data_IF_292070756898
#
_entry.id   IF_292070756898
#
_cell.length_a   1.000
_cell.length_b   1.000
_cell.length_c   1.000
_cell.angle_alpha   90.00
_cell.angle_beta   90.00
_cell.angle_gamma   90.00
#
_symmetry.space_group_name_H-M   'P 1'
#
loop_
_entity.id
_entity.type
_entity.pdbx_description
1 polymer ?
#
# COMPACT_ATOMS: atom_id res chain seq x y z
N UNK A 1 -6.43 -43.50 -13.65
CA UNK A 1 -6.35 -43.45 -11.92
C UNK A 1 -6.79 -42.24 -11.87
N UNK A 2 -8.13 -42.44 -10.70
CA UNK A 2 -8.69 -40.85 -10.11
C UNK A 2 -7.57 -41.25 -8.86
N UNK A 3 -6.60 -40.10 -8.56
CA UNK A 3 -6.10 -39.66 -7.21
C UNK A 3 -7.25 -38.70 -6.27
N UNK A 4 -7.58 -39.55 -5.90
CA UNK A 4 -8.91 -39.26 -4.92
C UNK A 4 -7.69 -38.83 -3.50
N UNK A 5 -8.02 -36.73 -3.58
CA UNK A 5 -7.44 -36.06 -2.74
C UNK A 5 -8.60 -34.96 -2.18
N UNK A 6 -9.36 -36.14 -1.70
CA UNK A 6 -10.40 -35.87 -0.48
C UNK A 6 -9.59 -35.05 0.68
N UNK A 7 -9.84 -33.44 0.58
CA UNK A 7 -9.92 -32.97 1.76
C UNK A 7 -10.82 -32.33 2.52
N UNK A 8 -10.96 -32.75 4.02
CA UNK A 8 -12.16 -32.09 4.08
C UNK A 8 -11.86 -30.66 4.62
N UNK A 9 -12.59 -29.63 4.25
CA UNK A 9 -12.55 -28.46 4.84
C UNK A 9 -14.02 -27.84 5.36
N UNK A 10 -13.33 -26.78 6.70
CA UNK A 10 -14.52 -26.52 7.69
C UNK A 10 -14.92 -24.80 7.21
N UNK A 11 -16.30 -24.98 6.61
CA UNK A 11 -16.74 -23.74 6.37
C UNK A 11 -17.74 -23.27 7.23
N UNK A 12 -17.49 -21.67 7.69
CA UNK A 12 -18.32 -21.30 8.00
C UNK A 12 -18.80 -20.52 7.30
N UNK A 13 -20.34 -20.06 7.32
CA UNK A 13 -21.01 -19.31 6.64
C UNK A 13 -22.10 -18.41 7.76
N UNK A 14 -21.84 -17.21 7.10
CA UNK A 14 -22.88 -16.47 7.98
C UNK A 14 -24.67 -16.42 7.43
N UNK A 15 -25.30 -16.54 8.36
CA UNK A 15 -26.63 -17.11 7.92
C UNK A 15 -27.68 -16.12 8.46
N UNK A 16 -28.35 -15.39 8.49
CA UNK A 16 -29.66 -14.56 8.93
C UNK A 16 -31.11 -14.96 8.26
N UNK A 17 -32.18 -14.83 9.15
CA UNK A 17 -33.54 -15.26 8.64
C UNK A 17 -34.64 -14.10 8.98
N UNK A 18 -34.63 -12.93 8.26
CA UNK A 18 -35.59 -11.96 8.62
C UNK A 18 -37.05 -12.54 9.58
N UNK A 19 -37.17 -13.75 9.34
CA UNK A 19 -39.08 -14.25 9.65
C UNK A 19 -38.36 -14.37 11.35
N UNK A 20 -37.56 -14.54 11.55
CA UNK A 20 -37.11 -15.11 13.37
C UNK A 20 -36.54 -14.16 14.02
N UNK A 21 -35.98 -12.87 14.09
CA UNK A 21 -35.61 -12.08 14.16
C UNK A 21 -34.41 -12.31 14.76
N UNK A 22 -33.32 -12.84 14.25
CA UNK A 22 -32.40 -13.08 14.86
C UNK A 22 -31.37 -11.82 14.45
N UNK A 23 -30.17 -12.00 14.77
CA UNK A 23 -28.98 -10.97 14.31
C UNK A 23 -28.11 -11.50 13.31
N UNK A 24 -28.42 -12.83 13.11
CA UNK A 24 -27.55 -13.27 12.57
C UNK A 24 -26.27 -14.10 13.31
N UNK A 25 -25.73 -15.60 13.05
CA UNK A 25 -24.71 -16.31 13.36
C UNK A 25 -24.14 -16.97 12.27
N UNK A 26 -23.39 -17.84 12.35
CA UNK A 26 -22.45 -18.55 12.04
C UNK A 26 -22.64 -20.14 12.01
N UNK A 27 -22.76 -20.31 10.66
CA UNK A 27 -23.20 -22.04 10.80
C UNK A 27 -21.87 -22.62 10.44
N UNK A 28 -21.55 -23.84 10.89
CA UNK A 28 -20.15 -24.74 10.22
C UNK A 28 -20.48 -25.63 9.22
N UNK A 29 -20.19 -25.70 8.54
CA UNK A 29 -20.18 -27.44 7.50
C UNK A 29 -18.99 -27.69 7.40
N UNK A 30 -19.27 -28.91 6.82
CA UNK A 30 -17.54 -29.61 6.85
C UNK A 30 -17.88 -30.48 5.17
N UNK A 31 -17.44 -29.86 4.60
CA UNK A 31 -17.05 -30.06 2.90
C UNK A 31 -16.39 -31.03 2.70
N UNK A 32 -16.25 -31.81 1.75
CA UNK A 32 -15.35 -32.72 0.69
C UNK A 32 -14.81 -32.00 -0.20
N UNK A 33 -13.69 -31.62 -0.63
CA UNK A 33 -13.16 -31.05 -1.61
C UNK A 33 -12.52 -32.18 -2.66
N UNK A 34 -12.77 -32.81 -3.63
CA UNK A 34 -12.21 -33.21 -4.74
C UNK A 34 -11.22 -32.96 -5.08
N UNK A 35 -10.65 -31.79 -5.40
CA UNK A 35 -9.72 -31.14 -6.01
C UNK A 35 -9.94 -29.17 -5.31
N UNK A 36 -8.74 -29.05 -4.56
CA UNK A 36 -8.88 -27.90 -3.98
C UNK A 36 -8.77 -26.98 -5.27
N UNK A 37 -7.47 -27.06 -6.45
CA UNK A 37 -7.11 -26.26 -7.32
C UNK A 37 -8.42 -25.71 -8.39
N UNK A 38 -9.08 -26.76 -8.48
CA UNK A 38 -10.44 -26.70 -9.01
C UNK A 38 -11.20 -26.57 -8.75
N UNK A 39 -11.77 -26.22 -7.59
CA UNK A 39 -13.15 -26.17 -6.47
C UNK A 39 -12.91 -25.02 -6.05
N UNK A 40 -14.08 -23.87 -6.75
CA UNK A 40 -14.55 -22.66 -6.15
C UNK A 40 -14.99 -22.28 -5.38
N UNK A 41 -15.06 -21.59 -4.26
CA UNK A 41 -16.26 -21.12 -3.39
C UNK A 41 -17.77 -20.94 -4.04
N UNK A 42 -17.93 -20.90 -5.04
CA UNK A 42 -19.74 -21.18 -5.97
C UNK A 42 -20.05 -22.78 -5.50
N UNK A 43 -19.10 -23.74 -5.94
CA UNK A 43 -19.30 -24.73 -6.16
C UNK A 43 -19.13 -25.70 -4.49
N UNK A 44 -18.71 -24.83 -3.44
CA UNK A 44 -18.78 -25.10 -1.89
C UNK A 44 -20.03 -24.65 -1.62
N UNK A 45 -20.58 -23.76 -1.61
CA UNK A 45 -21.93 -22.92 -1.38
C UNK A 45 -23.37 -23.51 -2.34
N UNK A 46 -22.87 -24.25 -3.67
CA UNK A 46 -23.92 -25.57 -4.10
C UNK A 46 -23.98 -26.23 -3.52
N UNK A 47 -22.68 -27.44 -3.01
CA UNK A 47 -22.82 -28.21 -2.39
C UNK A 47 -23.36 -27.99 -1.26
N UNK A 48 -23.44 -27.23 -0.64
CA UNK A 48 -23.51 -26.64 1.01
C UNK A 48 -25.05 -27.00 1.00
N UNK A 49 -25.72 -26.16 -0.21
CA UNK A 49 -27.17 -25.75 -0.66
C UNK A 49 -27.91 -27.12 -1.21
N UNK A 50 -27.06 -28.15 -1.79
CA UNK A 50 -28.00 -29.09 -1.87
C UNK A 50 -27.71 -30.41 -0.94
N UNK A 51 -26.50 -30.95 -0.15
CA UNK A 51 -26.58 -31.92 0.68
C UNK A 51 -26.77 -31.50 1.70
N UNK A 52 -26.76 -30.32 2.25
CA UNK A 52 -26.54 -29.93 3.91
C UNK A 52 -27.92 -29.37 4.47
N UNK A 53 -27.81 -28.23 3.49
CA UNK A 53 -29.17 -27.02 4.02
C UNK A 53 -29.34 -26.62 2.83
N UNK A 54 -30.89 -27.01 2.30
CA UNK A 54 -31.54 -26.04 0.73
C UNK A 54 -31.77 -24.25 1.16
N UNK A 55 -32.18 -24.49 2.81
CA UNK A 55 -31.96 -22.99 3.26
C UNK A 55 -31.51 -21.91 2.71
N UNK A 56 -30.46 -22.01 2.84
CA UNK A 56 -28.97 -21.41 2.29
C UNK A 56 -29.35 -20.54 1.32
N UNK A 57 -29.15 -19.13 1.14
CA UNK A 57 -29.41 -18.26 0.34
C UNK A 57 -27.86 -17.79 -0.51
N UNK A 58 -28.01 -17.15 -1.57
CA UNK A 58 -26.90 -16.42 -1.75
C UNK A 58 -27.32 -16.10 -3.58
N UNK A 59 -26.77 -15.16 -4.20
CA UNK A 59 -26.80 -14.98 -5.60
C UNK A 59 -25.39 -15.42 -6.32
N UNK A 60 -25.88 -15.86 -8.01
CA UNK A 60 -25.36 -16.50 -8.34
C UNK A 60 -25.45 -16.16 -9.79
N UNK A 61 -25.30 -16.41 -11.03
CA UNK A 61 -25.46 -16.81 -12.60
C UNK A 61 -24.15 -17.09 -13.21
N UNK A 62 -23.30 -16.72 -13.97
CA UNK A 62 -22.54 -17.04 -14.92
C UNK A 62 -21.45 -17.99 -15.25
N UNK A 63 -20.60 -17.83 -13.54
CA UNK A 63 -19.82 -18.85 -12.76
C UNK A 63 -18.46 -18.99 -14.17
N UNK A 64 -18.42 -17.83 -14.67
CA UNK A 64 -17.16 -16.95 -15.40
C UNK A 64 -16.82 -15.93 -15.09
N UNK A 65 -16.87 -15.53 -13.77
CA UNK A 65 -16.56 -13.91 -13.23
C UNK A 65 -16.93 -12.76 -13.82
N UNK A 66 -17.47 -12.71 -14.72
CA UNK A 66 -18.28 -11.80 -15.51
C UNK A 66 -20.04 -10.97 -14.90
N UNK A 67 -20.94 -11.43 -14.98
CA UNK A 67 -21.83 -11.27 -14.12
C UNK A 67 -21.72 -10.15 -12.90
N UNK A 68 -21.10 -10.53 -11.89
CA UNK A 68 -20.48 -9.59 -10.83
C UNK A 68 -21.83 -9.94 -9.61
N UNK A 69 -22.51 -11.07 -9.87
CA UNK A 69 -23.81 -11.10 -8.95
C UNK A 69 -23.41 -12.25 -7.40
N UNK A 70 -22.24 -12.80 -7.77
CA UNK A 70 -21.56 -13.83 -6.32
C UNK A 70 -20.44 -13.02 -5.87
N UNK A 71 -20.17 -11.64 -5.49
CA UNK A 71 -19.30 -10.66 -4.91
C UNK A 71 -20.09 -10.95 -2.78
N UNK A 72 -18.68 -11.63 -2.39
CA UNK A 72 -18.74 -11.97 -0.79
C UNK A 72 -18.07 -11.62 -0.27
N UNK A 73 -17.66 -11.72 1.00
CA UNK A 73 -16.27 -11.31 1.62
C UNK A 73 -16.21 -12.77 2.61
N UNK A 74 -14.87 -13.16 1.74
CA UNK A 74 -14.61 -14.53 1.83
C UNK A 74 -13.41 -14.45 2.92
N UNK A 75 -13.29 -14.87 3.45
CA UNK A 75 -11.79 -14.86 4.48
C UNK A 75 -11.24 -13.28 4.71
N UNK A 76 -12.26 -12.88 5.17
CA UNK A 76 -12.26 -11.28 5.32
C UNK A 76 -12.06 -10.31 4.21
N UNK A 77 -11.91 -10.80 2.99
CA UNK A 77 -11.90 -9.96 1.60
C UNK A 77 -12.76 -10.31 1.04
N UNK A 78 -12.98 -9.35 0.26
CA UNK A 78 -13.94 -9.12 -0.74
C UNK A 78 -13.29 -9.95 -2.18
N UNK A 79 -14.22 -10.77 -2.72
CA UNK A 79 -13.61 -11.73 -4.00
C UNK A 79 -15.30 -12.24 -4.25
N UNK A 80 -14.97 -12.67 -5.55
CA UNK A 80 -16.12 -13.48 -6.56
C UNK A 80 -16.27 -14.74 -5.66
N UNK A 81 -16.99 -15.82 -6.16
CA UNK A 81 -17.19 -17.00 -5.40
C UNK A 81 -16.92 -17.74 -6.21
N UNK A 82 -17.25 -17.50 -7.80
CA UNK A 82 -17.06 -17.96 -8.72
C UNK A 82 -15.45 -18.35 -9.38
N UNK A 83 -15.14 -17.13 -8.62
CA UNK A 83 -13.31 -17.03 -9.12
C UNK A 83 -12.42 -17.25 -8.46
N UNK A 84 -12.84 -17.24 -6.86
CA UNK A 84 -11.87 -17.91 -6.18
C UNK A 84 -12.26 -19.27 -5.41
N UNK A 85 -10.85 -19.70 -5.84
CA UNK A 85 -10.47 -21.39 -5.81
C UNK A 85 -10.06 -21.71 -4.20
N UNK A 86 -10.63 -22.92 -3.85
CA UNK A 86 -10.15 -23.34 -2.26
C UNK A 86 -8.40 -23.48 -2.39
N UNK A 87 -8.32 -23.64 -3.44
CA UNK A 87 -6.64 -23.87 -3.16
C UNK A 87 -5.88 -22.43 -2.95
N UNK A 88 -6.31 -21.29 -3.08
CA UNK A 88 -5.80 -20.20 -3.09
C UNK A 88 -5.98 -19.55 -1.46
N UNK A 89 -6.97 -20.13 -0.82
CA UNK A 89 -7.07 -19.89 0.78
C UNK A 89 -5.94 -21.09 1.73
N UNK A 90 -5.60 -19.91 2.17
CA UNK A 90 -4.02 -20.12 2.90
C UNK A 90 -4.61 -21.00 4.68
N UNK A 91 -5.88 -20.64 4.60
CA UNK A 91 -6.53 -20.18 6.29
C UNK A 91 -6.66 -22.23 6.13
N UNK A 92 -7.35 -22.34 7.24
CA UNK A 92 -7.50 -23.94 7.46
C UNK A 92 -9.14 -24.04 7.19
N UNK A 93 -9.57 -23.16 8.11
CA UNK A 93 -10.97 -22.91 7.99
C UNK A 93 -11.40 -21.24 6.84
N UNK A 94 -12.98 -21.64 6.06
CA UNK A 94 -13.18 -20.64 5.40
C UNK A 94 -14.22 -20.26 5.92
N UNK A 95 -14.27 -18.60 5.93
CA UNK A 95 -15.61 -17.86 6.79
C UNK A 95 -16.02 -17.39 5.36
N UNK A 96 -17.39 -16.81 4.97
CA UNK A 96 -18.30 -16.69 3.99
C UNK A 96 -19.13 -15.55 4.78
N UNK A 97 -19.13 -14.33 4.22
CA UNK A 97 -20.11 -13.47 5.11
C UNK A 97 -20.78 -12.56 3.63
N UNK A 98 -22.31 -11.89 3.87
CA UNK A 98 -22.52 -11.12 2.89
C UNK A 98 -21.40 -9.67 2.60
N UNK A 99 -21.62 -8.73 1.78
CA UNK A 99 -21.04 -7.46 1.62
C UNK A 99 -21.46 -6.52 2.32
N UNK A 100 -20.11 -6.06 3.12
CA UNK A 100 -20.38 -4.79 3.95
C UNK A 100 -20.96 -3.66 3.77
N UNK A 101 -21.38 -3.24 4.53
CA UNK A 101 -22.24 -1.95 3.89
C UNK A 101 -23.42 -1.46 3.19
N UNK A 102 -24.13 -2.92 3.16
CA UNK A 102 -25.54 -3.08 2.31
C UNK A 102 -26.37 -3.73 3.45
N UNK A 103 -27.49 -3.58 3.41
CA UNK A 103 -28.79 -3.93 3.86
C UNK A 103 -28.26 -5.61 3.53
N UNK A 104 -28.73 -6.55 4.41
CA UNK A 104 -28.92 -8.12 4.66
C UNK A 104 -30.47 -8.36 4.55
N UNK A 105 -30.61 -9.05 3.35
CA UNK A 105 -31.78 -9.59 3.18
C UNK A 105 -32.03 -11.07 3.88
N UNK A 106 -31.46 -12.01 3.24
CA UNK A 106 -31.21 -12.98 3.84
C UNK A 106 -30.04 -13.94 3.75
N UNK A 107 -29.20 -14.39 4.40
CA UNK A 107 -27.86 -15.15 4.84
C UNK A 107 -26.83 -14.41 3.66
N UNK A 108 -26.47 -14.84 2.47
CA UNK A 108 -25.55 -13.94 1.94
C UNK A 108 -26.15 -13.31 1.00
N UNK A 109 -26.85 -12.74 0.60
CA UNK A 109 -28.06 -12.08 -0.18
C UNK A 109 -27.97 -10.70 0.82
N UNK A 110 -27.80 -9.38 -0.15
CA UNK A 110 -27.66 -8.05 0.32
C UNK A 110 -28.72 -7.31 -0.77
N UNK A 111 -29.07 -6.43 0.12
CA UNK A 111 -29.81 -5.02 -1.03
C UNK A 111 -28.89 -4.45 -1.59
N UNK A 112 -28.97 -4.50 -3.41
CA UNK A 112 -28.17 -3.54 -3.94
C UNK A 112 -28.73 -2.14 -4.85
N UNK A 113 -30.16 -1.73 -4.02
CA UNK A 113 -30.52 -0.85 -4.43
C UNK A 113 -30.09 0.54 -4.39
N UNK A 114 -29.41 0.85 -2.80
CA UNK A 114 -28.87 2.02 -2.23
C UNK A 114 -27.69 2.17 -3.31
N UNK A 115 -26.91 0.96 -3.75
CA UNK A 115 -25.81 0.68 -4.65
C UNK A 115 -25.90 1.66 -6.15
N UNK A 116 -27.25 0.97 -6.71
CA UNK A 116 -27.64 1.98 -8.20
C UNK A 116 -28.11 2.82 -8.23
N UNK A 117 -28.80 2.92 -7.24
CA UNK A 117 -29.12 4.82 -7.12
C UNK A 117 -28.02 5.68 -7.31
N UNK A 118 -27.30 5.15 -6.40
CA UNK A 118 -25.97 5.94 -6.16
C UNK A 118 -24.97 6.32 -7.53
N UNK A 119 -24.99 4.56 -8.20
CA UNK A 119 -24.93 4.66 -9.59
C UNK A 119 -25.68 5.76 -10.72
N UNK A 120 -26.47 5.60 -10.73
CA UNK A 120 -27.44 6.07 -11.45
C UNK A 120 -27.24 7.54 -10.98
N UNK A 121 -26.85 7.93 -9.94
CA UNK A 121 -27.09 9.65 -10.00
C UNK A 121 -25.79 10.04 -10.53
N UNK A 122 -24.69 9.11 -11.14
CA UNK A 122 -23.61 9.15 -11.47
C UNK A 122 -23.83 10.03 -12.87
N UNK A 123 -24.79 9.49 -12.99
CA UNK A 123 -25.53 9.76 -14.59
C UNK A 123 -24.40 8.54 -15.83
N UNK A 124 -24.60 7.52 -15.86
CA UNK A 124 -24.11 6.53 -15.98
C UNK A 124 -23.86 6.18 -17.53
N UNK A 125 -24.58 7.03 -18.51
CA UNK A 125 -24.73 6.96 -19.95
C UNK A 125 -24.28 7.87 -20.50
N UNK A 126 -23.75 7.21 -22.14
CA UNK A 126 -22.95 8.40 -22.69
C UNK A 126 -23.89 9.18 -23.30
N UNK A 127 -23.69 10.60 -24.08
CA UNK A 127 -24.69 11.52 -24.53
C UNK A 127 -23.55 12.34 -25.33
N UNK A 128 -23.94 12.20 -26.98
CA UNK A 128 -22.74 12.40 -27.82
C UNK A 128 -22.88 14.43 -28.33
N UNK A 129 -21.71 14.63 -27.71
CA UNK A 129 -21.08 16.43 -27.94
C UNK A 129 -22.08 16.47 -28.90
N UNK A 130 -21.88 15.78 -30.78
CA UNK A 130 -22.37 15.69 -31.92
C UNK A 130 -23.12 15.02 -32.35
N UNK A 131 -24.51 15.60 -32.98
CA UNK A 131 -25.49 14.18 -33.14
C UNK A 131 -24.95 13.81 -34.74
N UNK A 132 -24.58 12.28 -34.40
CA UNK A 132 -24.02 11.65 -36.42
C UNK A 132 -24.20 10.10 -35.91
N UNK A 133 -24.97 10.16 -36.84
CA UNK A 133 -25.29 8.38 -37.22
C UNK A 133 -24.22 7.73 -37.16
N UNK A 134 -22.49 8.59 -37.92
CA UNK A 134 -22.00 7.59 -38.65
C UNK A 134 -20.87 6.62 -36.70
N UNK A 135 -20.45 5.45 -36.87
CA UNK A 135 -20.24 5.01 -35.54
C UNK A 135 -18.56 5.85 -35.57
N UNK A 136 -18.21 6.05 -34.06
CA UNK A 136 -16.71 6.92 -33.78
C UNK A 136 -15.90 5.67 -34.03
N UNK A 137 -14.87 5.83 -34.86
CA UNK A 137 -13.70 5.31 -34.59
C UNK A 137 -12.71 5.54 -33.33
N UNK A 138 -12.46 4.50 -32.59
CA UNK A 138 -11.61 4.40 -31.47
C UNK A 138 -10.49 3.51 -31.64
N UNK A 139 -9.39 4.47 -31.79
CA UNK A 139 -8.25 3.89 -31.98
C UNK A 139 -7.91 3.23 -30.53
N UNK A 140 -7.48 2.10 -30.20
CA UNK A 140 -6.38 1.88 -28.87
C UNK A 140 -5.75 2.15 -28.18
N UNK A 141 -4.72 2.91 -29.18
CA UNK A 141 -3.49 3.58 -28.58
C UNK A 141 -4.15 4.92 -28.31
N UNK A 142 -4.87 5.41 -28.60
CA UNK A 142 -5.70 6.76 -28.01
C UNK A 142 -5.58 7.65 -26.55
N UNK A 143 -4.66 8.64 -26.49
CA UNK A 143 -4.64 8.96 -24.45
C UNK A 143 -6.28 8.76 -24.13
N UNK A 144 -7.12 8.63 -24.58
CA UNK A 144 -8.57 8.59 -23.67
C UNK A 144 -8.53 6.98 -23.76
N UNK A 145 -8.78 6.27 -24.60
CA UNK A 145 -8.71 5.11 -24.60
C UNK A 145 -7.60 4.40 -23.56
N UNK A 146 -6.36 4.66 -23.85
CA UNK A 146 -4.96 4.65 -22.22
C UNK A 146 -5.77 5.26 -20.96
N UNK A 147 -5.87 6.10 -21.54
CA UNK A 147 -6.20 7.24 -19.89
C UNK A 147 -7.54 6.09 -19.06
N UNK A 148 -8.57 5.88 -19.69
CA UNK A 148 -10.04 5.01 -18.97
C UNK A 148 -9.49 3.33 -19.22
N UNK A 149 -8.50 2.88 -19.72
CA UNK A 149 -7.88 1.53 -19.86
C UNK A 149 -8.72 0.85 -19.12
N UNK A 150 -8.95 -0.39 -18.05
CA UNK A 150 -10.03 -1.59 -17.96
C UNK A 150 -10.85 -0.61 -17.24
N UNK A 151 -11.29 0.40 -16.81
CA UNK A 151 -12.07 1.20 -15.93
C UNK A 151 -13.52 0.72 -16.99
N UNK A 152 -13.84 0.66 -17.91
CA UNK A 152 -15.38 0.23 -18.48
C UNK A 152 -15.37 -1.27 -18.11
N UNK A 153 -14.15 -2.13 -17.90
CA UNK A 153 -14.95 -3.50 -17.68
C UNK A 153 -15.74 -3.67 -16.04
N UNK A 154 -15.48 -2.49 -15.58
CA UNK A 154 -16.75 -2.85 -14.22
C UNK A 154 -18.01 -3.38 -14.26
N UNK A 155 -17.83 -4.65 -13.80
CA UNK A 155 -19.11 -5.33 -13.71
C UNK A 155 -20.39 -5.41 -12.52
N UNK A 156 -20.14 -3.90 -12.06
CA UNK A 156 -20.77 -3.78 -10.81
C UNK A 156 -21.11 -4.64 -10.06
N UNK A 157 -20.03 -5.30 -9.45
CA UNK A 157 -20.08 -6.67 -8.17
C UNK A 157 -20.42 -5.92 -7.11
N UNK A 158 -20.03 -4.88 -6.50
CA UNK A 158 -20.00 -4.13 -5.51
C UNK A 158 -18.73 -4.27 -4.34
N UNK A 159 -17.91 -5.00 -4.83
CA UNK A 159 -16.60 -5.48 -4.14
C UNK A 159 -15.79 -4.12 -3.18
N UNK A 160 -15.95 -3.40 -4.42
CA UNK A 160 -15.30 -1.84 -4.32
C UNK A 160 -15.95 -1.03 -2.74
N UNK A 161 -17.40 -1.11 -2.96
CA UNK A 161 -18.28 -0.12 -2.07
C UNK A 161 -17.92 -0.80 -0.86
N UNK A 162 -18.33 -2.38 -0.80
CA UNK A 162 -17.70 -3.62 0.34
C UNK A 162 -16.76 -3.04 1.10
N UNK A 163 -15.79 -3.03 0.46
CA UNK A 163 -14.45 -2.58 0.76
C UNK A 163 -13.79 -1.24 1.43
N UNK A 164 -14.64 -0.17 1.34
CA UNK A 164 -14.68 1.33 1.71
C UNK A 164 -15.26 1.86 2.82
N UNK A 165 -14.34 1.83 3.47
CA UNK A 165 -14.62 2.60 4.97
C UNK A 165 -15.62 3.84 5.00
N UNK A 166 -15.33 4.55 3.76
CA UNK A 166 -15.74 5.82 3.66
C UNK A 166 -17.18 5.81 3.40
N UNK A 167 -17.54 4.55 2.21
CA UNK A 167 -19.34 4.39 2.58
C UNK A 167 -19.73 4.07 3.78
N UNK A 168 -18.99 3.73 4.65
CA UNK A 168 -20.09 3.35 5.76
C UNK A 168 -20.43 5.04 6.88
N UNK A 169 -19.29 5.62 6.61
CA UNK A 169 -19.47 7.11 7.17
C UNK A 169 -19.84 8.13 6.78
N UNK A 170 -20.48 7.97 5.70
CA UNK A 170 -20.40 9.30 4.80
C UNK A 170 -21.81 8.44 3.80
N UNK A 171 -22.97 8.70 4.43
CA UNK A 171 -24.26 8.63 3.39
C UNK A 171 -23.95 9.20 1.94
N UNK A 172 -23.58 10.78 2.31
CA UNK A 172 -23.34 11.60 0.65
C UNK A 172 -22.48 11.00 -0.08
N UNK A 173 -21.58 10.06 0.27
CA UNK A 173 -20.35 9.45 -0.71
C UNK A 173 -20.78 8.44 -1.53
N UNK A 174 -21.58 8.56 -3.18
CA UNK A 174 -21.59 7.61 -4.03
C UNK A 174 -20.73 6.74 -4.69
N UNK A 175 -19.49 6.87 -3.88
CA UNK A 175 -18.96 5.22 -3.76
C UNK A 175 -18.10 4.90 -4.84
N UNK A 176 -16.86 4.34 -5.14
CA UNK A 176 -15.78 4.14 -5.84
C UNK A 176 -16.25 3.21 -6.92
N UNK A 177 -17.66 2.69 -6.79
CA UNK A 177 -18.21 1.85 -8.72
C UNK A 177 -18.38 3.40 -9.62
N UNK A 178 -19.38 3.84 -8.95
CA UNK A 178 -20.16 5.38 -9.78
C UNK A 178 -19.25 6.64 -9.85
N UNK A 179 -17.97 6.75 -8.98
CA UNK A 179 -17.11 7.88 -9.64
C UNK A 179 -16.45 6.53 -10.88
N UNK A 180 -16.49 5.62 -10.52
CA UNK A 180 -15.35 4.80 -11.61
C UNK A 180 -16.35 5.59 -13.28
N UNK A 181 -17.85 4.68 -12.97
CA UNK A 181 -18.25 5.20 -14.18
C UNK A 181 -17.74 6.08 -14.95
N UNK A 182 -18.54 7.46 -13.68
CA UNK A 182 -18.59 8.42 -14.07
C UNK A 182 -17.13 9.33 -15.24
N UNK A 183 -16.13 8.62 -14.00
CA UNK A 183 -14.52 8.93 -14.94
C UNK A 183 -14.31 8.67 -16.37
N UNK A 184 -15.26 7.10 -16.58
CA UNK A 184 -14.84 6.50 -17.55
C UNK A 184 -15.54 7.77 -19.18
N UNK A 185 -16.66 8.39 -18.72
CA UNK A 185 -17.37 9.58 -19.26
C UNK A 185 -16.57 10.77 -19.18
N UNK A 186 -16.00 11.31 -18.36
CA UNK A 186 -15.21 12.21 -18.26
C UNK A 186 -14.21 12.11 -18.93
N UNK A 187 -13.82 11.10 -19.40
CA UNK A 187 -12.44 10.95 -20.07
C UNK A 187 -12.16 10.84 -21.20
N UNK A 188 -13.94 11.08 -21.97
CA UNK A 188 -14.15 10.82 -22.90
C UNK A 188 -14.56 12.01 -24.20
N UNK A 189 -13.83 12.22 -24.70
CA UNK A 189 -14.01 13.22 -25.66
C UNK A 189 -15.37 13.73 -26.29
N UNK A 190 -16.02 12.82 -26.45
CA UNK A 190 -17.00 12.30 -27.35
C UNK A 190 -18.47 12.94 -26.23
N UNK A 191 -18.39 12.69 -25.11
CA UNK A 191 -19.51 13.02 -23.85
C UNK A 191 -20.10 14.26 -23.54
N UNK A 192 -20.73 14.69 -24.10
CA UNK A 192 -21.70 16.43 -23.86
C UNK A 192 -21.92 16.61 -22.37
N UNK A 193 -22.13 15.78 -21.23
CA UNK A 193 -22.48 15.78 -20.31
C UNK A 193 -21.22 16.47 -19.47
N UNK A 194 -20.10 16.60 -19.56
CA UNK A 194 -19.13 16.82 -18.63
C UNK A 194 -19.10 17.54 -17.51
N UNK A 195 -20.02 18.84 -17.93
CA UNK A 195 -19.60 19.53 -16.60
C UNK A 195 -20.33 19.04 -15.62
N UNK A 196 -22.00 18.40 -16.00
CA UNK A 196 -22.85 18.45 -15.50
C UNK A 196 -22.72 17.11 -14.48
N UNK A 197 -21.69 16.11 -15.01
CA UNK A 197 -21.06 14.99 -15.10
C UNK A 197 -20.64 15.26 -13.63
N UNK A 198 -19.41 16.19 -13.69
CA UNK A 198 -18.33 16.46 -13.14
C UNK A 198 -19.05 17.21 -11.56
N UNK A 199 -19.88 17.86 -11.57
CA UNK A 199 -20.59 18.59 -10.76
C UNK A 199 -21.61 17.58 -9.98
N UNK A 200 -22.15 16.09 -10.28
CA UNK A 200 -22.49 15.23 -9.57
C UNK A 200 -21.67 14.27 -8.60
N UNK A 201 -20.49 14.84 -8.89
CA UNK A 201 -19.22 13.42 -8.39
C UNK A 201 -18.21 14.05 -7.94
N UNK A 202 -17.74 15.09 -8.36
CA UNK A 202 -16.37 16.18 -7.49
C UNK A 202 -16.69 15.99 -6.28
N UNK A 203 -17.60 16.57 -5.63
CA UNK A 203 -17.98 16.62 -4.05
C UNK A 203 -17.96 15.30 -3.34
N UNK A 204 -18.49 14.21 -4.10
CA UNK A 204 -18.27 12.76 -3.46
C UNK A 204 -16.78 12.67 -3.53
N UNK A 205 -15.79 13.02 -4.47
CA UNK A 205 -14.20 12.72 -4.89
C UNK A 205 -13.42 13.19 -3.28
N UNK A 206 -14.13 14.46 -3.05
CA UNK A 206 -13.37 14.72 -1.77
C UNK A 206 -14.03 13.94 -0.44
N UNK A 207 -14.72 13.19 -0.44
CA UNK A 207 -15.10 12.06 0.89
C UNK A 207 -13.94 11.04 0.83
N UNK A 208 -12.93 10.62 -0.53
CA UNK A 208 -11.95 9.70 -0.59
C UNK A 208 -11.18 10.04 0.02
N UNK A 209 -10.49 9.20 1.45
CA UNK A 209 -9.04 9.12 2.11
C UNK A 209 -8.02 8.42 1.76
N UNK A 210 -8.24 7.77 -0.03
CA UNK A 210 -7.33 7.27 -0.68
C UNK A 210 -6.49 6.06 0.08
N UNK A 211 -7.90 5.29 0.73
CA UNK A 211 -7.26 3.40 1.58
C UNK A 211 -6.59 2.77 0.64
N UNK A 212 -7.01 2.99 -0.71
CA UNK A 212 -6.51 1.98 -1.72
C UNK A 212 -7.76 0.51 -1.83
N UNK A 213 -7.98 -0.12 -0.82
CA UNK A 213 -8.97 -0.75 -0.46
C UNK A 213 -10.08 -1.52 -1.70
N UNK A 214 -10.48 -0.45 -2.58
CA UNK A 214 -11.14 -0.23 -3.27
C UNK A 214 -10.89 -0.58 -4.73
N UNK A 215 -9.23 -0.46 -4.83
CA UNK A 215 -8.08 -0.97 -5.90
C UNK A 215 -8.00 -2.35 -5.49
N UNK A 216 -7.50 -2.87 -4.66
CA UNK A 216 -6.64 -4.02 -4.05
C UNK A 216 -7.77 -5.52 -4.16
N UNK A 217 -9.30 -4.75 -3.76
CA UNK A 217 -10.36 -5.71 -3.92
C UNK A 217 -10.78 -5.84 -5.61
N UNK A 218 -10.66 -5.21 -6.04
CA UNK A 218 -11.51 -5.02 -7.71
C UNK A 218 -11.00 -6.49 -8.61
N UNK A 219 -11.75 -7.35 -8.73
CA UNK A 219 -12.19 -8.55 -9.24
C UNK A 219 -11.61 -8.46 -10.91
N UNK A 220 -11.89 -7.73 -11.38
CA UNK A 220 -11.18 -6.77 -12.87
C UNK A 220 -10.21 -6.03 -13.32
N UNK A 221 -9.37 -5.72 -11.78
CA UNK A 221 -8.11 -5.00 -11.60
C UNK A 221 -8.10 -3.59 -12.05
N UNK A 222 -9.52 -3.10 -12.14
CA UNK A 222 -9.53 -1.87 -11.91
C UNK A 222 -8.98 -1.18 -10.68
N UNK A 223 -8.61 0.39 -10.89
CA UNK A 223 -8.26 1.17 -9.76
C UNK A 223 -9.32 2.53 -9.92
N UNK A 224 -10.58 2.22 -9.15
CA UNK A 224 -11.48 3.07 -8.50
C UNK A 224 -10.54 4.39 -7.74
N UNK A 225 -9.75 4.21 -7.02
CA UNK A 225 -9.09 5.43 -6.93
C UNK A 225 -7.98 6.24 -7.51
N UNK A 226 -7.26 5.40 -8.75
CA UNK A 226 -7.23 6.27 -9.67
C UNK A 226 -8.03 7.05 -10.38
N UNK A 227 -9.00 6.51 -10.81
CA UNK A 227 -10.14 7.18 -11.56
C UNK A 227 -10.91 8.64 -10.55
N UNK A 228 -11.07 8.40 -9.51
CA UNK A 228 -10.76 9.30 -8.04
C UNK A 228 -9.86 10.50 -8.18
N UNK A 229 -8.70 9.71 -8.70
CA UNK A 229 -7.66 11.13 -8.34
C UNK A 229 -7.68 12.02 -9.62
N UNK A 230 -8.13 11.17 -10.90
CA UNK A 230 -8.26 11.73 -12.10
C UNK A 230 -9.08 12.95 -12.20
N UNK A 231 -10.30 12.62 -11.70
CA UNK A 231 -11.40 13.68 -11.50
C UNK A 231 -10.96 15.12 -10.60
N UNK A 232 -10.64 15.11 -9.34
CA UNK A 232 -9.68 15.65 -8.42
C UNK A 232 -8.91 16.65 -9.45
N UNK A 233 -7.62 16.39 -9.99
CA UNK A 233 -7.00 16.84 -10.75
C UNK A 233 -7.59 17.12 -12.38
N UNK A 234 -8.30 17.20 -13.02
CA UNK A 234 -9.20 17.64 -13.93
C UNK A 234 -10.04 18.93 -13.63
N UNK A 235 -10.99 18.61 -12.04
CA UNK A 235 -11.70 19.87 -11.53
C UNK A 235 -10.28 20.83 -11.47
N UNK A 236 -9.04 20.99 -10.68
CA UNK A 236 -7.90 21.79 -10.55
C UNK A 236 -7.61 22.19 -11.41
N UNK A 237 -7.14 21.33 -12.65
CA UNK A 237 -6.82 21.50 -13.82
C UNK A 237 -7.56 23.25 -14.44
N UNK A 238 -9.06 22.56 -14.35
CA UNK A 238 -10.30 23.68 -14.82
C UNK A 238 -10.46 25.11 -14.07
N UNK A 239 -10.37 24.82 -12.80
CA UNK A 239 -10.42 25.68 -11.70
C UNK A 239 -9.20 26.98 -12.11
N UNK A 240 -7.80 26.25 -12.38
CA UNK A 240 -6.78 27.08 -12.59
C UNK A 240 -6.96 28.20 -14.16
N UNK A 241 -7.12 26.96 -15.33
CA UNK A 241 -8.14 27.89 -16.78
C UNK A 241 -9.10 29.07 -16.14
N UNK A 242 -9.60 28.62 -15.45
CA UNK A 242 -10.91 29.78 -15.04
C UNK A 242 -10.54 30.84 -14.88
N UNK A 243 -9.32 30.91 -13.85
CA UNK A 243 -8.86 32.25 -12.67
C UNK A 243 -7.60 32.45 -13.92
N UNK A 244 -7.07 31.96 -15.21
CA UNK A 244 -6.82 32.74 -16.33
C UNK A 244 -7.24 33.60 -17.16
N UNK A 245 -8.24 32.97 -17.27
CA UNK A 245 -8.98 33.76 -18.38
C UNK A 245 -9.32 35.63 -18.08
N UNK A 246 -7.97 36.21 -18.96
CA UNK A 246 -8.18 37.77 -18.75
C UNK A 246 -9.65 38.31 -19.24
N UNK A 247 -10.20 39.27 -17.96
CA UNK A 247 -11.27 39.35 -18.62
C UNK A 247 -11.81 40.21 -20.03
N UNK A 248 -12.61 39.97 -20.39
CA UNK A 248 -12.50 40.13 -21.99
C UNK A 248 -13.05 41.73 -21.96
N UNK A 249 -12.62 43.04 -22.61
CA UNK A 249 -13.32 44.50 -22.52
C UNK A 249 -14.81 44.56 -22.32
N UNK A 250 -15.46 43.42 -22.93
CA UNK A 250 -16.47 43.25 -22.63
C UNK A 250 -17.37 43.19 -21.39
N UNK A 251 -16.73 42.32 -20.32
CA UNK A 251 -16.38 42.27 -19.04
C UNK A 251 -16.63 43.83 -18.34
N UNK A 252 -15.83 44.27 -18.79
CA UNK A 252 -15.02 45.84 -17.75
C UNK A 252 -16.54 46.98 -18.28
N UNK A 253 -17.43 46.94 -19.40
CA UNK A 253 -18.27 47.86 -19.45
C UNK A 253 -19.32 47.81 -18.42
N UNK A 254 -18.57 48.26 -17.01
CA UNK A 254 -19.56 48.83 -16.03
C UNK A 254 -19.53 50.82 -16.14
N UNK A 255 -20.86 51.28 -16.64
CA UNK A 255 -20.60 52.51 -16.53
C UNK A 255 -20.10 53.30 -15.43
N UNK A 256 -19.22 53.02 -14.44
CA UNK A 256 -18.48 53.84 -13.64
C UNK A 256 -16.96 54.69 -14.37
N UNK A 257 -17.09 55.78 -14.56
CA UNK A 257 -16.22 56.76 -15.07
C UNK A 257 -15.22 56.71 -14.28
N UNK A 258 -14.41 56.53 -14.12
CA UNK A 258 -13.11 55.98 -13.06
C UNK A 258 -12.08 57.60 -13.58
N UNK A 259 -11.69 58.43 -12.50
CA UNK A 259 -11.20 59.31 -12.78
C UNK A 259 -9.10 58.77 -13.52
N UNK A 260 -9.11 59.29 -14.68
CA UNK A 260 -7.83 58.93 -14.77
C UNK A 260 -6.50 59.61 -14.49
N UNK A 261 -6.44 59.56 -13.22
CA UNK A 261 -4.93 60.20 -12.25
C UNK A 261 -4.97 60.17 -10.76
N UNK A 262 -5.29 58.73 -10.40
CA UNK A 262 -4.20 58.36 -9.19
C UNK A 262 -2.44 57.94 -9.59
N UNK A 263 -2.21 58.32 -9.40
CA UNK A 263 -0.71 58.11 -9.11
C UNK A 263 -0.11 56.81 -7.92
N UNK A 264 -0.96 55.50 -8.23
CA UNK A 264 -0.23 54.44 -7.38
C UNK A 264 0.90 54.14 -6.90
N UNK A 265 0.99 55.27 -5.81
CA UNK A 265 2.67 55.30 -5.54
C UNK A 265 2.58 55.79 -3.99
N UNK A 266 2.20 55.10 -3.05
CA UNK A 266 3.06 54.76 -1.69
C UNK A 266 2.57 53.49 -1.28
N UNK A 267 1.24 52.99 -1.27
CA UNK A 267 0.68 52.12 -0.42
C UNK A 267 0.72 50.90 -0.77
N UNK A 268 0.53 50.43 -1.82
CA UNK A 268 0.61 49.14 -2.87
C UNK A 268 1.83 48.82 -3.06
N UNK A 269 3.06 49.69 -3.45
CA UNK A 269 4.29 49.42 -3.47
C UNK A 269 4.83 49.17 -1.96
N UNK A 270 4.84 49.78 -1.22
CA UNK A 270 5.46 49.35 0.34
C UNK A 270 4.54 48.17 0.61
N UNK A 271 3.32 47.65 0.49
CA UNK A 271 2.56 46.57 0.85
C UNK A 271 3.61 45.13 0.42
N UNK A 272 3.79 45.54 -1.03
CA UNK A 272 4.44 44.54 -1.76
C UNK A 272 5.62 44.55 -1.06
N UNK A 273 6.44 45.56 -1.44
CA UNK A 273 8.14 45.36 -0.62
C UNK A 273 7.97 44.61 0.78
N UNK A 274 7.11 44.63 1.84
CA UNK A 274 6.51 44.49 2.54
C UNK A 274 6.40 42.80 2.85
N UNK A 275 5.57 42.44 1.79
CA UNK A 275 5.13 41.29 1.66
C UNK A 275 6.23 40.65 1.32
N UNK A 276 7.14 41.00 0.02
CA UNK A 276 8.50 40.09 -0.38
C UNK A 276 9.39 40.09 0.75
N UNK A 277 9.93 41.59 1.76
CA UNK A 277 10.71 41.26 2.71
C UNK A 277 10.06 40.29 3.85
N UNK A 278 9.29 39.72 4.03
CA UNK A 278 8.98 38.84 5.18
C UNK A 278 8.88 37.60 4.78
N UNK A 279 8.49 37.38 3.36
CA UNK A 279 8.13 36.41 2.51
C UNK A 279 9.84 35.36 2.61
N UNK A 280 10.70 36.40 2.04
CA UNK A 280 12.12 36.39 1.91
C UNK A 280 12.73 35.83 3.17
N UNK A 281 12.57 37.09 4.25
CA UNK A 281 13.01 36.26 5.83
C UNK A 281 12.88 35.14 6.16
N UNK A 282 11.24 34.90 5.66
CA UNK A 282 11.01 33.31 6.51
C UNK A 282 11.23 32.12 5.56
N UNK A 283 11.92 32.22 4.36
CA UNK A 283 12.53 31.31 3.26
C UNK A 283 13.62 31.61 3.78
N UNK A 284 14.60 32.28 4.19
CA UNK A 284 16.01 32.61 4.80
C UNK A 284 16.22 31.37 6.28
N UNK A 285 14.81 31.85 6.74
CA UNK A 285 14.84 31.28 8.01
C UNK A 285 14.72 29.48 8.24
N UNK A 286 13.62 29.17 7.85
CA UNK A 286 13.55 28.16 7.29
C UNK A 286 14.15 27.60 6.53
N UNK A 287 14.88 27.24 5.60
CA UNK A 287 16.13 26.88 4.91
C UNK A 287 17.01 26.83 5.59
N UNK A 288 17.62 27.76 6.03
CA UNK A 288 19.03 27.88 7.33
C UNK A 288 18.31 26.51 8.31
N UNK A 289 17.76 26.67 8.79
CA UNK A 289 16.71 25.32 9.50
C UNK A 289 17.14 24.11 9.00
N UNK A 290 16.77 23.89 7.77
CA UNK A 290 16.54 22.69 6.84
C UNK A 290 17.84 22.64 6.77
N UNK A 291 18.58 22.91 6.34
CA UNK A 291 19.64 22.81 5.65
C UNK A 291 20.74 22.43 7.28
N UNK A 292 20.75 22.95 8.15
CA UNK A 292 21.80 22.97 9.22
C UNK A 292 20.97 21.39 9.75
N UNK A 293 19.52 21.40 9.91
CA UNK A 293 19.06 19.56 10.19
C UNK A 293 19.79 18.86 9.34
N UNK A 294 19.51 19.00 7.84
CA UNK A 294 20.06 18.08 7.05
C UNK A 294 21.50 17.76 7.07
N UNK A 295 22.43 18.93 6.68
CA UNK A 295 23.79 18.59 6.78
C UNK A 295 24.71 18.51 7.93
N UNK A 296 24.46 19.55 9.01
CA UNK A 296 24.64 19.33 10.36
C UNK A 296 25.39 18.18 11.02
N UNK A 297 24.27 17.07 11.15
CA UNK A 297 24.81 15.55 10.97
C UNK A 297 25.69 15.14 10.46
N UNK A 298 26.30 15.47 9.59
CA UNK A 298 27.01 14.57 8.29
C UNK A 298 28.33 15.19 8.38
N UNK A 299 28.41 16.65 9.16
CA UNK A 299 29.72 17.21 8.62
C UNK A 299 30.18 17.20 10.11
N UNK A 300 29.05 16.52 11.34
CA UNK A 300 30.13 15.92 12.94
C UNK A 300 31.05 14.89 12.54
N UNK A 301 31.97 14.98 12.92
CA UNK A 301 32.80 13.57 12.66
C UNK A 301 32.46 12.96 14.22
N UNK A 302 32.24 11.59 14.51
CA UNK A 302 31.96 10.96 15.73
C UNK A 302 33.35 10.65 16.16
N UNK A 303 33.55 11.02 17.63
CA UNK A 303 34.73 10.71 18.09
C UNK A 303 35.15 8.93 18.02
N UNK A 304 36.58 8.32 18.02
CA UNK A 304 36.64 7.02 18.35
C UNK A 304 37.18 6.39 19.86
N UNK A 305 36.29 5.83 20.14
CA UNK A 305 36.17 4.94 21.15
C UNK A 305 36.83 3.84 21.88
N UNK A 306 37.95 3.69 22.63
CA UNK A 306 38.53 2.37 22.83
C UNK A 306 37.70 1.93 24.06
N UNK A 307 37.06 0.41 23.98
CA UNK A 307 35.95 -0.12 24.59
C UNK A 307 36.85 -1.70 25.03
N UNK A 308 36.93 -1.80 26.52
CA UNK A 308 37.45 -2.68 27.15
C UNK A 308 36.76 -4.18 26.70
N UNK A 309 37.02 -5.16 26.02
CA UNK A 309 36.43 -5.87 24.96
C UNK A 309 36.49 -7.42 26.26
N UNK A 310 37.65 -7.55 27.37
CA UNK A 310 37.93 -8.65 28.28
C UNK A 310 39.17 -8.74 28.36
N UNK A 311 39.89 -9.79 29.21
CA UNK A 311 41.08 -9.95 29.83
C UNK A 311 41.67 -11.11 28.62
N UNK A 312 42.97 -11.13 27.96
CA UNK A 312 43.35 -12.05 27.35
C UNK A 312 43.40 -13.31 27.86
N UNK A 313 43.76 -13.10 28.85
CA UNK A 313 43.68 -14.87 29.30
C UNK A 313 42.41 -15.62 29.51
N UNK A 314 40.95 -14.97 29.30
CA UNK A 314 39.67 -15.75 28.90
C UNK A 314 39.45 -15.37 27.38
N UNK A 315 40.86 -15.81 26.48
CA UNK A 315 40.88 -15.74 25.14
C UNK A 315 41.40 -17.44 24.62
N UNK A 316 41.29 -18.31 24.59
CA UNK A 316 42.19 -19.29 24.52
C UNK A 316 42.86 -19.00 22.88
N UNK A 317 44.31 -20.02 22.86
CA UNK A 317 45.07 -19.93 22.03
C UNK A 317 44.55 -20.47 20.57
N UNK A 318 44.95 -20.19 19.27
CA UNK A 318 44.36 -20.68 17.81
C UNK A 318 42.87 -20.77 18.00
N UNK A 319 41.96 -20.05 18.93
CA UNK A 319 40.74 -20.70 18.92
C UNK A 319 39.61 -19.41 18.53
N UNK A 320 38.72 -19.07 17.96
CA UNK A 320 37.75 -18.10 18.03
C UNK A 320 36.95 -18.25 18.95
N UNK A 321 36.90 -16.85 20.01
CA UNK A 321 35.90 -16.35 20.93
C UNK A 321 34.91 -15.75 20.70
N UNK A 322 33.44 -15.66 21.30
CA UNK A 322 33.05 -14.04 21.74
C UNK A 322 32.95 -13.52 22.68
N UNK A 323 32.98 -12.30 22.73
CA UNK A 323 32.73 -11.12 23.42
C UNK A 323 31.85 -10.46 22.94
N UNK A 324 30.51 -9.48 24.20
CA UNK A 324 30.12 -8.53 24.01
C UNK A 324 30.86 -7.18 24.65
N UNK A 325 30.77 -5.95 23.02
CA UNK A 325 31.22 -4.65 23.72
C UNK A 325 29.67 -3.95 23.65
N UNK A 326 30.16 -3.12 24.87
CA UNK A 326 28.79 -1.84 24.75
C UNK A 326 29.44 -0.39 24.83
N UNK A 327 29.10 -0.15 24.21
CA UNK A 327 29.28 1.48 23.92
C UNK A 327 28.08 2.18 23.23
N UNK A 328 28.19 4.03 23.30
CA UNK A 328 27.49 4.51 22.58
C UNK A 328 27.48 5.02 21.81
N UNK A 329 27.14 5.02 20.41
CA UNK A 329 26.42 5.26 19.48
C UNK A 329 26.32 6.78 19.33
N UNK A 330 26.26 7.45 18.25
CA UNK A 330 25.50 8.69 17.75
C UNK A 330 24.89 8.68 16.58
N UNK A 331 23.88 8.49 16.54
CA UNK A 331 22.76 8.70 15.11
C UNK A 331 22.15 9.92 15.28
N UNK A 332 22.70 10.87 14.55
CA UNK A 332 22.78 12.05 14.14
C UNK A 332 22.36 13.01 15.48
N UNK A 333 21.15 12.86 15.56
CA UNK A 333 20.77 13.93 17.38
C UNK A 333 20.71 13.23 18.39
N UNK A 334 20.18 11.84 18.11
CA UNK A 334 20.33 10.55 19.06
C UNK A 334 21.66 9.41 19.69
N UNK A 335 21.47 9.41 20.87
CA UNK A 335 22.33 8.77 21.70
C UNK A 335 21.79 7.45 22.27
N UNK A 336 22.12 6.16 21.93
CA UNK A 336 21.77 5.05 22.08
C UNK A 336 23.03 4.13 22.56
N UNK A 337 22.69 3.54 24.02
CA UNK A 337 23.63 2.49 24.40
C UNK A 337 23.57 0.84 22.91
N UNK A 338 24.73 0.30 22.55
CA UNK A 338 24.77 -0.70 21.64
C UNK A 338 25.95 -1.36 22.12
N UNK A 339 24.91 -2.45 22.34
CA UNK A 339 26.14 -3.75 22.53
C UNK A 339 26.41 -5.12 21.45
N UNK A 340 27.43 -5.08 20.67
CA UNK A 340 27.37 -5.76 20.02
C UNK A 340 28.40 -7.02 19.88
N UNK A 341 28.30 -8.12 19.84
CA UNK A 341 28.66 -9.53 19.63
C UNK A 341 30.29 -9.13 18.61
N UNK A 342 31.64 -9.22 19.24
CA UNK A 342 32.83 -9.06 18.63
C UNK A 342 33.63 -10.63 18.62
N UNK A 343 34.04 -11.20 17.04
CA UNK A 343 34.90 -12.46 17.38
C UNK A 343 36.27 -11.98 17.39
N UNK A 344 37.05 -13.00 18.12
CA UNK A 344 38.49 -12.64 18.57
C UNK A 344 39.36 -14.19 18.23
N UNK A 345 39.62 -14.40 17.30
CA UNK A 345 40.81 -14.90 17.09
C UNK A 345 42.29 -14.67 17.47
N UNK A 346 42.46 -15.27 18.24
CA UNK A 346 43.97 -15.41 19.09
C UNK A 346 44.96 -15.90 18.51
N UNK A 347 45.78 -15.46 18.29
CA UNK A 347 47.37 -16.56 17.63
C UNK A 347 48.29 -16.40 18.77
N UNK A 348 49.09 -17.49 18.77
CA UNK A 348 50.16 -17.25 19.35
C UNK A 348 50.89 -15.93 19.31
N UNK A 349 51.44 -15.73 18.26
CA UNK A 349 51.85 -14.10 18.19
C UNK A 349 50.34 -12.85 18.22
N UNK A 350 50.53 -11.69 19.48
CA UNK A 350 49.82 -11.27 19.60
C UNK A 350 49.07 -10.22 18.31
N UNK A 351 50.58 -10.06 17.67
CA UNK A 351 49.97 -9.02 16.34
C UNK A 351 49.61 -9.54 15.45
N UNK A 352 49.50 -11.03 15.37
CA UNK A 352 48.53 -11.79 14.48
C UNK A 352 47.23 -12.26 14.67
N UNK A 353 47.07 -11.59 15.84
CA UNK A 353 45.49 -12.12 16.49
C UNK A 353 44.75 -11.44 15.71
N UNK A 354 43.57 -11.11 15.29
CA UNK A 354 42.13 -10.54 14.83
C UNK A 354 41.32 -10.35 15.47
N UNK A 355 40.52 -9.16 15.57
CA UNK A 355 38.94 -9.20 16.16
C UNK A 355 38.11 -8.93 15.02
N UNK A 356 37.41 -10.06 14.52
CA UNK A 356 36.46 -9.68 13.27
C UNK A 356 34.81 -9.19 14.19
N UNK A 357 34.17 -8.31 13.28
CA UNK A 357 33.24 -8.19 13.08
C UNK A 357 31.80 -9.43 12.90
N UNK A 358 30.75 -9.39 14.18
CA UNK A 358 29.70 -10.49 14.09
C UNK A 358 28.62 -10.21 13.31
N UNK A 359 28.99 -9.31 12.37
CA UNK A 359 27.87 -8.59 11.62
C UNK A 359 28.30 -9.03 9.78
N UNK A 360 27.64 -9.61 9.29
CA UNK A 360 27.84 -10.38 7.79
C UNK A 360 27.60 -8.76 7.03
N UNK A 361 28.42 -8.59 5.57
CA UNK A 361 29.57 -7.56 4.87
C UNK A 361 28.07 -7.52 3.75
N UNK A 362 26.75 -8.78 4.00
CA UNK A 362 26.00 -9.01 2.97
C UNK A 362 25.20 -7.59 3.56
N UNK A 363 23.86 -7.99 4.46
CA UNK A 363 22.73 -7.32 4.83
C UNK A 363 22.97 -7.07 6.79
N UNK A 364 23.67 -7.62 6.97
CA UNK A 364 24.54 -7.43 8.54
C UNK A 364 24.18 -8.35 9.35
N UNK A 365 23.32 -9.89 8.84
CA UNK A 365 22.59 -10.47 10.00
C UNK A 365 24.07 -10.73 10.78
N UNK A 366 23.85 -11.65 12.24
CA UNK A 366 24.79 -12.48 12.61
C UNK A 366 25.47 -13.59 12.25
N UNK A 367 26.63 -13.59 12.27
CA UNK A 367 27.59 -14.38 12.11
C UNK A 367 28.27 -15.17 13.03
N UNK A 368 28.45 -16.27 13.18
CA UNK A 368 28.90 -17.08 14.54
C UNK A 368 30.03 -18.20 13.75
N UNK A 369 31.25 -18.05 15.21
CA UNK A 369 31.93 -19.36 14.55
C UNK A 369 31.49 -20.40 14.88
N UNK A 370 31.96 -21.63 13.83
CA UNK A 370 31.53 -23.13 14.03
C UNK A 370 32.83 -23.85 13.67
N UNK A 371 32.80 -24.78 15.23
CA UNK A 371 34.43 -25.30 15.27
C UNK A 371 34.33 -26.66 14.87
N UNK A 372 33.18 -26.97 14.02
CA UNK A 372 33.25 -28.44 13.77
C UNK A 372 34.25 -28.15 12.41
N UNK A 373 33.22 -26.51 11.40
CA UNK A 373 33.96 -27.03 10.00
C UNK A 373 34.83 -25.73 9.72
N UNK A 374 35.50 -25.19 11.26
CA UNK A 374 36.15 -24.22 11.17
C UNK A 374 35.73 -22.54 10.26
N UNK A 375 34.97 -22.44 10.33
CA UNK A 375 34.28 -21.08 9.38
C UNK A 375 33.18 -20.56 10.08
N UNK A 376 33.19 -19.38 9.55
CA UNK A 376 32.36 -18.50 9.90
C UNK A 376 31.13 -18.23 9.33
N UNK A 377 29.82 -18.85 10.25
CA UNK A 377 28.85 -19.20 9.06
C UNK A 377 27.28 -17.86 9.74
N UNK A 378 27.00 -17.36 8.77
CA UNK A 378 25.89 -16.54 8.39
C UNK A 378 24.85 -17.04 8.74
N UNK A 379 23.77 -16.83 9.61
CA UNK A 379 22.39 -17.31 9.69
C UNK A 379 21.35 -17.34 8.96
N UNK A 380 21.51 -16.56 7.59
CA UNK A 380 20.90 -16.24 6.93
C UNK A 380 20.92 -17.27 5.72
N UNK A 381 21.39 -16.64 4.14
CA UNK A 381 21.06 -17.05 3.06
C UNK A 381 22.56 -18.13 3.02
N UNK A 382 22.62 -19.03 3.33
CA UNK A 382 24.12 -19.54 4.38
C UNK A 382 25.35 -18.52 3.16
N UNK A 383 25.54 -17.75 3.57
CA UNK A 383 26.77 -16.97 3.95
C UNK A 383 27.38 -17.19 5.06
N UNK A 384 29.25 -17.90 4.73
CA UNK A 384 30.24 -18.57 4.83
C UNK A 384 31.28 -17.39 4.72
N UNK A 385 32.30 -17.51 5.41
CA UNK A 385 33.41 -17.02 5.35
C UNK A 385 34.57 -18.31 6.16
N UNK A 386 35.76 -17.93 5.63
CA UNK A 386 37.00 -18.82 5.77
C UNK A 386 37.48 -18.67 7.33
N UNK A 387 38.74 -19.21 7.59
CA UNK A 387 38.76 -18.85 9.00
C UNK A 387 39.68 -17.49 9.27
N UNK A 388 40.45 -16.51 7.98
CA UNK A 388 41.27 -15.68 8.06
C UNK A 388 39.58 -14.35 7.52
N UNK A 389 38.59 -14.25 7.54
CA UNK A 389 37.30 -13.71 7.24
C UNK A 389 37.21 -13.50 5.69
N UNK A 390 38.13 -14.05 4.86
CA UNK A 390 37.73 -13.93 3.20
C UNK A 390 36.34 -14.93 3.12
N UNK A 391 35.66 -14.45 2.03
CA UNK A 391 34.31 -14.65 1.49
C UNK A 391 34.66 -16.57 1.06
N UNK A 392 33.78 -17.47 1.85
CA UNK A 392 33.93 -18.72 1.18
C UNK A 392 33.22 -19.17 0.24
N UNK A 393 31.36 -18.59 0.78
CA UNK A 393 30.32 -19.06 0.34
C UNK A 393 29.19 -17.97 0.33
N UNK A 394 28.38 -17.71 -0.67
CA UNK A 394 27.10 -17.21 -0.23
C UNK A 394 26.71 -15.55 -0.69
N UNK A 395 25.80 -14.97 -0.28
CA UNK A 395 25.87 -13.63 -1.07
C UNK A 395 27.09 -12.39 -0.58
N UNK A 396 27.79 -12.46 0.78
CA UNK A 396 28.38 -11.65 0.69
C UNK A 396 29.39 -11.19 -0.11
N UNK A 397 29.24 -9.51 -0.47
CA UNK A 397 30.69 -9.38 -1.39
C UNK A 397 32.30 -9.60 -0.97
N UNK A 398 32.40 -9.19 0.42
CA UNK A 398 33.73 -8.62 0.52
C UNK A 398 33.81 -9.57 1.98
N UNK A 399 34.97 -9.90 2.33
CA UNK A 399 35.17 -10.27 3.86
C UNK A 399 35.04 -9.21 4.65
N UNK A 400 35.10 -10.30 6.26
CA UNK A 400 34.28 -10.29 7.26
C UNK A 400 35.12 -8.52 7.96
N UNK A 401 34.41 -7.62 8.32
CA UNK A 401 35.30 -6.63 8.84
C UNK A 401 36.26 -7.02 9.93
N UNK A 402 37.16 -6.09 9.96
CA UNK A 402 38.32 -6.41 11.51
C UNK A 402 38.04 -5.38 12.31
N UNK A 403 38.17 -5.10 13.34
CA UNK A 403 37.93 -4.14 14.56
C UNK A 403 39.82 -3.78 14.45
N UNK A 404 40.20 -2.70 14.54
CA UNK A 404 41.46 -2.18 15.55
C UNK A 404 41.60 -2.75 16.65
N UNK A 405 42.16 -3.06 17.47
CA UNK A 405 42.84 -3.46 18.65
C UNK A 405 43.95 -2.82 19.09
N UNK A 406 44.05 -2.69 20.58
CA UNK A 406 45.45 -2.18 21.50
C UNK A 406 44.99 -3.36 22.71
N UNK A 407 46.46 -3.77 23.16
CA UNK A 407 46.01 -4.46 24.76
C UNK A 407 46.94 -3.57 25.38
N UNK A 408 46.53 -2.97 26.53
CA UNK A 408 46.95 -2.35 27.58
C UNK A 408 46.10 -3.29 29.03
N UNK A 409 47.25 -3.27 29.77
CA UNK A 409 47.33 -4.09 31.24
C UNK A 409 47.42 -5.37 31.58
N UNK A 410 47.50 -6.61 30.11
CA UNK A 410 46.98 -7.62 29.76
C UNK A 410 45.17 -7.62 29.34
N UNK A 411 44.32 -6.44 29.28
CA UNK A 411 43.20 -6.70 28.42
C UNK A 411 43.20 -6.37 27.06
N UNK A 412 42.15 -6.65 26.82
CA UNK A 412 41.83 -6.41 25.47
C UNK A 412 40.84 -5.04 24.79
N UNK A 413 41.42 -3.81 24.06
CA UNK A 413 40.72 -3.09 23.67
C UNK A 413 40.08 -2.87 22.09
N UNK A 414 39.04 -2.96 22.19
CA UNK A 414 38.66 -2.54 20.37
C UNK A 414 38.38 -1.15 20.46
N UNK A 415 38.57 -0.73 19.23
CA UNK A 415 38.43 0.75 18.45
C UNK A 415 36.92 0.29 18.29
N UNK A 416 36.06 1.00 18.28
CA UNK A 416 34.32 2.02 17.50
C UNK A 416 34.87 3.14 17.40
N UNK A 417 33.56 3.34 16.48
CA UNK A 417 32.85 4.24 16.35
C UNK A 417 31.61 5.21 16.48
#
# INVERSE_FOLDING_TARGET
>A
MVREYEHTKTVSVFRYDPSIRDEGHFDTFEIQIADKRLTTILDVLLKIQKEQDPTLSFRFACRVSMCGSCALVINGKERLACKTVVGDLKEKEITIRPLNHFPIIKDLVVDMDPFFEKYKEAMPYFDPKEDTEEPAVIKPDSKERRDIGLSTECIACGCCVSSCSMVNYHDAYCGPAAINRAFTLLADSRDGLNEQRMSKVLDSCYNCRTELNCTDVCPKEISPTRAIKYIQKQACIEAFRKKEKTPTQEDIRSDAKIPADVEDNSRRRFLKQMTYGLGAATAAVVGGVLASAAVGPTLRKTPKQWIHAGEMEGFPLNRVSTANIQYTNLDGFYKSKKTTPIMIYRKPDINQSVVYSSRCTHLGCTVRWDEGKQIFLCACHGGAFNSDGSVKDGPPPRPLDRYAFKIQDGALFVEVV
#
